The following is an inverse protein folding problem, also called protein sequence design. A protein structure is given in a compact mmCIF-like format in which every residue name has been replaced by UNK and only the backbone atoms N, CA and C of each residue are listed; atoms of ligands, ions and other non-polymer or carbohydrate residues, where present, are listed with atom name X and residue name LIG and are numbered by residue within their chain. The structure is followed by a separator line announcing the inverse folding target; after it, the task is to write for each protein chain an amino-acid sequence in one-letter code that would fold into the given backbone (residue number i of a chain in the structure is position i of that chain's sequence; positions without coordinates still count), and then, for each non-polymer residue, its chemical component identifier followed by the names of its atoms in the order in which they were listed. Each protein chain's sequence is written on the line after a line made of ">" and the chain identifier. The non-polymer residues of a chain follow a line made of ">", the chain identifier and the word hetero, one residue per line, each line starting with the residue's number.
data_IF_642658467262
#
_entry.id   IF_642658467262
#
_cell.length_a   1.000
_cell.length_b   1.000
_cell.length_c   1.000
_cell.angle_alpha   90.00
_cell.angle_beta   90.00
_cell.angle_gamma   90.00
#
_symmetry.space_group_name_H-M   'P 1'
#
loop_
_entity.id
_entity.type
_entity.pdbx_description
1 polymer ?
#
# COMPACT_ATOMS: atom_id res chain seq x y z
N UNK A 1 -5.46 52.92 -66.19
CA UNK A 1 -6.43 51.48 -65.84
C UNK A 1 -6.23 51.51 -64.58
N UNK A 2 -7.56 51.19 -64.16
CA UNK A 2 -8.10 50.63 -63.08
C UNK A 2 -7.29 50.98 -61.55
N UNK A 3 -7.79 50.95 -60.70
CA UNK A 3 -8.98 51.47 -60.09
C UNK A 3 -9.13 51.68 -58.36
N UNK A 4 -9.64 52.86 -57.98
CA UNK A 4 -10.09 53.13 -56.28
C UNK A 4 -9.33 52.28 -54.98
N UNK A 5 -8.78 53.12 -53.63
CA UNK A 5 -9.89 53.98 -53.57
C UNK A 5 -8.85 54.02 -52.30
N UNK A 6 -9.07 55.51 -51.73
CA UNK A 6 -9.21 56.21 -50.37
C UNK A 6 -9.37 55.65 -48.67
N UNK A 7 -8.19 56.39 -48.58
CA UNK A 7 -8.54 57.16 -47.27
C UNK A 7 -9.85 56.42 -46.36
N UNK A 8 -9.68 56.44 -45.07
CA UNK A 8 -9.88 57.19 -43.70
C UNK A 8 -9.43 56.61 -42.42
N UNK A 9 -8.99 57.36 -41.75
CA UNK A 9 -8.66 57.33 -40.12
C UNK A 9 -10.19 57.23 -39.69
N UNK A 10 -10.89 56.66 -38.73
CA UNK A 10 -11.77 56.89 -37.85
C UNK A 10 -11.97 56.12 -36.69
N UNK A 11 -12.15 56.32 -35.64
CA UNK A 11 -13.20 55.69 -34.74
C UNK A 11 -13.31 54.56 -33.94
N UNK A 12 -13.05 54.80 -32.39
CA UNK A 12 -13.41 53.87 -31.52
C UNK A 12 -14.71 53.06 -31.43
N UNK A 13 -14.94 51.69 -31.48
CA UNK A 13 -16.13 51.23 -30.70
C UNK A 13 -15.39 50.32 -29.53
N UNK A 14 -15.86 50.65 -28.90
CA UNK A 14 -15.73 50.21 -27.26
C UNK A 14 -16.68 48.86 -27.51
N UNK A 15 -16.14 47.87 -27.26
CA UNK A 15 -16.80 46.13 -27.19
C UNK A 15 -16.58 45.88 -25.26
N UNK A 16 -18.15 46.23 -25.21
CA UNK A 16 -18.42 45.79 -23.39
C UNK A 16 -17.69 44.58 -22.77
N UNK A 17 -17.22 45.37 -21.85
CA UNK A 17 -15.94 44.25 -21.20
C UNK A 17 -17.33 42.96 -20.13
N UNK A 18 -18.32 43.33 -20.54
CA UNK A 18 -19.29 42.05 -20.04
C UNK A 18 -19.15 40.63 -20.32
N UNK A 19 -18.80 40.63 -21.90
CA UNK A 19 -19.14 39.22 -22.45
C UNK A 19 -17.76 38.10 -21.73
N UNK A 20 -16.88 39.01 -21.90
CA UNK A 20 -15.93 37.54 -21.43
C UNK A 20 -15.48 37.14 -20.60
N UNK A 21 -16.03 37.54 -19.41
CA UNK A 21 -15.92 37.25 -17.67
C UNK A 21 -17.21 36.02 -18.14
N UNK A 22 -17.64 36.01 -18.36
CA UNK A 22 -18.89 34.51 -18.40
C UNK A 22 -18.42 33.29 -18.77
N UNK A 23 -17.25 33.24 -19.80
CA UNK A 23 -16.79 31.94 -20.69
C UNK A 23 -15.31 31.75 -19.85
N UNK A 24 -14.72 32.47 -18.62
CA UNK A 24 -13.90 31.90 -18.09
C UNK A 24 -14.25 31.83 -16.71
N UNK A 25 -15.70 31.64 -16.05
CA UNK A 25 -15.84 31.21 -15.10
C UNK A 25 -16.76 29.81 -15.20
N UNK A 26 -16.89 29.14 -16.32
CA UNK A 26 -17.08 28.04 -16.89
C UNK A 26 -16.37 26.45 -16.95
N UNK A 27 -14.86 27.45 -17.38
CA UNK A 27 -13.85 26.43 -17.47
C UNK A 27 -12.93 26.61 -15.57
N UNK A 28 -13.54 27.74 -14.54
CA UNK A 28 -12.97 27.08 -13.96
C UNK A 28 -14.00 25.89 -13.07
N UNK A 29 -14.77 25.43 -12.91
CA UNK A 29 -15.74 24.48 -12.89
C UNK A 29 -15.68 23.07 -13.05
N UNK A 30 -14.76 23.19 -14.58
CA UNK A 30 -14.24 22.12 -15.30
C UNK A 30 -13.30 21.42 -14.15
N UNK A 31 -12.52 22.72 -13.66
CA UNK A 31 -11.04 22.04 -12.69
C UNK A 31 -11.61 21.04 -11.93
N UNK A 32 -12.68 20.88 -11.42
CA UNK A 32 -12.99 20.52 -9.68
C UNK A 32 -13.70 19.14 -9.78
N UNK A 33 -13.42 18.50 -10.64
CA UNK A 33 -14.46 17.43 -10.59
C UNK A 33 -13.30 16.31 -10.54
N UNK A 34 -12.40 16.44 -11.42
CA UNK A 34 -11.25 15.63 -11.30
C UNK A 34 -10.25 15.64 -10.05
N UNK A 35 -10.51 14.99 -8.97
CA UNK A 35 -9.54 14.60 -7.53
C UNK A 35 -10.62 13.67 -6.40
N UNK A 36 -11.45 12.96 -6.87
CA UNK A 36 -11.85 12.00 -5.89
C UNK A 36 -11.33 10.74 -5.73
N UNK A 37 -10.42 10.27 -6.49
CA UNK A 37 -9.84 9.29 -6.39
C UNK A 37 -8.44 8.94 -5.21
N UNK A 38 -7.81 10.37 -5.32
CA UNK A 38 -6.19 10.83 -4.91
C UNK A 38 -6.69 10.30 -3.68
N UNK A 39 -7.50 11.10 -2.63
CA UNK A 39 -7.81 11.70 -1.57
C UNK A 39 -7.86 10.21 -1.08
N UNK A 40 -8.68 9.04 -1.37
CA UNK A 40 -9.05 7.86 -0.69
C UNK A 40 -7.68 6.72 -0.87
N UNK A 41 -7.15 6.95 -2.12
CA UNK A 41 -5.84 6.20 -1.94
C UNK A 41 -4.28 6.82 -1.30
N UNK A 42 -4.47 7.89 -1.10
CA UNK A 42 -3.41 8.26 -0.08
C UNK A 42 -4.25 8.29 1.44
N UNK A 43 -5.45 7.95 1.55
CA UNK A 43 -5.48 7.80 2.96
C UNK A 43 -5.07 6.53 3.36
N UNK A 44 -5.42 6.06 2.57
CA UNK A 44 -5.25 3.85 2.37
C UNK A 44 -3.58 3.85 2.45
N UNK A 45 -2.81 4.35 1.52
CA UNK A 45 -1.24 4.73 1.99
C UNK A 45 -1.36 5.01 3.34
N UNK A 46 -1.65 6.06 4.32
CA UNK A 46 -1.02 6.54 5.01
C UNK A 46 -1.54 5.59 6.30
N UNK A 47 -3.09 5.09 5.93
CA UNK A 47 -2.82 3.57 7.24
C UNK A 47 -2.26 2.16 7.22
N UNK A 48 -1.43 2.03 5.46
CA UNK A 48 -0.72 0.73 5.52
C UNK A 48 0.36 1.40 6.11
N UNK A 49 1.44 2.69 5.71
CA UNK A 49 2.59 2.93 6.42
C UNK A 49 2.60 3.16 7.94
N UNK A 50 1.38 3.77 8.30
CA UNK A 50 1.16 3.51 10.19
C UNK A 50 1.36 2.44 10.42
N UNK A 51 0.52 0.92 9.74
CA UNK A 51 0.23 -0.18 10.81
C UNK A 51 1.61 -0.91 10.08
N UNK A 52 2.00 -1.10 8.67
CA UNK A 52 3.47 -1.90 8.53
C UNK A 52 4.67 -1.51 9.73
N UNK A 53 5.01 0.26 9.73
CA UNK A 53 5.82 1.45 10.44
C UNK A 53 5.71 0.00 11.73
N UNK A 54 4.48 -0.23 12.53
CA UNK A 54 3.91 -0.45 13.72
C UNK A 54 4.54 -2.24 13.55
N UNK A 55 4.19 -2.45 12.86
CA UNK A 55 4.98 -3.89 12.89
C UNK A 55 6.53 -4.17 12.68
N UNK A 56 6.98 -3.43 11.66
CA UNK A 56 8.89 -3.04 11.17
C UNK A 56 9.14 -3.05 12.90
N UNK A 57 8.49 -1.84 13.76
CA UNK A 57 9.28 -1.74 14.83
C UNK A 57 9.45 -3.22 15.54
N UNK A 58 8.31 -3.70 15.93
CA UNK A 58 7.93 -4.84 16.45
C UNK A 58 9.09 -6.23 16.24
N UNK A 59 9.38 -6.20 15.13
CA UNK A 59 10.69 -6.99 14.53
C UNK A 59 12.09 -6.55 14.91
N UNK A 60 12.33 -4.85 14.76
CA UNK A 60 13.53 -4.46 14.93
C UNK A 60 14.14 -4.87 16.25
N UNK A 61 14.71 -5.61 16.48
CA UNK A 61 15.71 -5.91 17.72
C UNK A 61 16.72 -6.00 17.57
N UNK A 62 17.86 -5.96 16.25
CA UNK A 62 19.35 -5.51 16.12
C UNK A 62 19.80 -5.77 15.13
N UNK A 63 19.09 -5.20 13.97
CA UNK A 63 19.68 -5.16 12.65
C UNK A 63 19.01 -4.79 11.26
N UNK A 64 19.82 -4.34 10.21
CA UNK A 64 18.74 -4.74 9.08
C UNK A 64 18.06 -5.78 8.86
N UNK A 65 16.95 -5.31 8.39
CA UNK A 65 15.51 -5.79 8.31
C UNK A 65 15.80 -6.28 6.64
N UNK A 66 15.55 -7.67 6.32
CA UNK A 66 14.74 -8.08 4.68
C UNK A 66 13.52 -8.07 4.62
N UNK A 67 13.25 -7.49 3.66
CA UNK A 67 11.67 -7.83 3.54
C UNK A 67 11.67 -7.95 2.02
N UNK A 68 10.73 -9.09 1.60
CA UNK A 68 10.64 -9.54 0.23
C UNK A 68 9.79 -8.95 -0.72
N UNK A 69 10.09 -8.21 -1.63
CA UNK A 69 8.97 -7.08 -2.83
C UNK A 69 8.00 -7.61 -2.75
N UNK A 70 7.55 -9.03 -3.00
CA UNK A 70 6.69 -10.11 -3.18
C UNK A 70 5.52 -10.62 -2.02
N UNK A 71 4.61 -10.63 -1.91
CA UNK A 71 3.85 -11.53 -0.83
C UNK A 71 3.71 -12.81 -0.96
N UNK A 72 3.56 -13.89 -0.11
CA UNK A 72 3.65 -14.85 0.53
C UNK A 72 2.32 -15.00 -0.03
N UNK A 73 2.01 -16.58 -0.65
CA UNK A 73 0.59 -16.98 -1.04
C UNK A 73 -0.48 -17.06 -0.06
N UNK A 74 -2.00 -17.56 -0.03
CA UNK A 74 -3.09 -16.69 0.66
C UNK A 74 -3.12 -17.24 1.88
N UNK A 75 -4.01 -16.93 2.74
CA UNK A 75 -4.19 -17.56 4.04
C UNK A 75 -5.29 -19.18 3.95
N UNK A 76 -5.16 -19.94 5.15
CA UNK A 76 -5.98 -20.98 5.06
C UNK A 76 -7.56 -20.25 5.16
N UNK A 77 -8.05 -20.64 4.18
CA UNK A 77 -9.49 -19.75 3.84
C UNK A 77 -10.63 -20.01 5.14
N UNK A 78 -10.95 -21.28 5.77
CA UNK A 78 -11.22 -21.55 7.53
C UNK A 78 -10.67 -20.28 8.22
N UNK A 79 -9.71 -20.14 8.67
CA UNK A 79 -9.05 -19.26 9.10
C UNK A 79 -9.02 -17.85 9.06
N UNK A 80 -9.20 -17.25 7.68
CA UNK A 80 -9.48 -16.15 7.38
C UNK A 80 -10.66 -16.18 8.24
N UNK A 81 -11.83 -16.62 7.07
CA UNK A 81 -13.38 -16.80 7.89
C UNK A 81 -13.66 -16.54 9.36
N UNK A 82 -12.49 -17.19 10.28
CA UNK A 82 -12.65 -17.13 11.41
C UNK A 82 -12.41 -15.58 12.00
N UNK A 83 -11.37 -15.21 11.26
CA UNK A 83 -10.65 -14.30 11.64
C UNK A 83 -12.09 -12.57 11.57
N UNK A 84 -12.64 -12.91 9.84
CA UNK A 84 -13.20 -12.16 9.71
C UNK A 84 -14.95 -11.82 10.39
N UNK A 85 -15.49 -13.05 10.61
CA UNK A 85 -16.52 -13.47 11.84
C UNK A 85 -16.20 -12.65 13.21
N UNK A 86 -15.16 -12.93 13.98
CA UNK A 86 -15.10 -12.76 15.32
C UNK A 86 -14.51 -11.12 15.36
N UNK A 87 -13.65 -10.33 14.25
CA UNK A 87 -13.73 -9.08 14.03
C UNK A 87 -14.66 -8.47 13.60
N UNK A 88 -15.99 -9.02 13.11
CA UNK A 88 -16.77 -8.30 12.04
C UNK A 88 -16.23 -7.53 10.83
N UNK A 89 -15.29 -8.07 10.15
CA UNK A 89 -14.85 -7.36 8.69
C UNK A 89 -16.12 -7.69 8.14
N UNK A 90 -16.66 -6.27 7.95
CA UNK A 90 -18.00 -5.97 6.83
C UNK A 90 -17.46 -5.92 5.14
N UNK A 91 -16.62 -6.98 4.99
CA UNK A 91 -16.32 -7.11 3.84
C UNK A 91 -16.45 -8.74 3.21
N UNK A 92 -17.23 -8.68 1.83
CA UNK A 92 -17.12 -9.92 1.45
C UNK A 92 -15.87 -10.88 1.45
N UNK A 93 -15.80 -12.32 2.15
CA UNK A 93 -14.49 -13.13 2.08
C UNK A 93 -14.15 -13.07 0.75
N UNK A 94 -14.55 -13.95 -0.40
CA UNK A 94 -14.28 -13.29 -1.44
C UNK A 94 -13.53 -11.91 -2.01
N UNK A 95 -13.63 -10.91 -1.60
CA UNK A 95 -13.24 -9.36 -1.97
C UNK A 95 -11.56 -9.74 -1.01
N UNK A 96 -11.68 -10.42 0.16
CA UNK A 96 -10.34 -10.26 0.90
C UNK A 96 -9.43 -11.08 0.21
N UNK A 97 -10.10 -12.51 -0.11
CA UNK A 97 -9.26 -13.50 -0.62
C UNK A 97 -8.58 -12.82 -1.50
N UNK A 98 -9.72 -12.15 -2.50
CA UNK A 98 -8.95 -12.21 -3.68
C UNK A 98 -7.80 -11.12 -3.54
N UNK A 99 -8.35 -10.24 -2.68
CA UNK A 99 -7.30 -8.82 -2.41
C UNK A 99 -6.03 -10.11 -2.10
N UNK A 100 -5.56 -11.08 -1.13
CA UNK A 100 -4.50 -12.02 -1.11
C UNK A 100 -3.85 -12.16 -1.88
N UNK A 101 -4.77 -12.54 -3.06
CA UNK A 101 -4.17 -13.05 -4.33
C UNK A 101 -3.55 -12.76 -5.24
N UNK A 102 -4.07 -11.46 -5.48
CA UNK A 102 -3.95 -10.54 -6.83
C UNK A 102 -3.30 -9.51 -6.00
N UNK A 103 -2.34 -9.22 -4.90
CA UNK A 103 -1.58 -8.10 -4.64
C UNK A 103 0.01 -8.22 -5.35
N UNK A 104 -0.54 -7.72 -6.69
CA UNK A 104 0.66 -7.61 -7.65
C UNK A 104 1.53 -6.48 -6.97
N UNK A 105 1.32 -5.41 -6.07
CA UNK A 105 1.83 -4.41 -6.40
C UNK A 105 2.91 -4.85 -4.90
N UNK A 106 4.13 -4.36 -5.87
CA UNK A 106 5.54 -4.76 -5.29
C UNK A 106 5.87 -3.59 -4.31
N UNK A 107 5.96 -4.19 -2.71
CA UNK A 107 6.86 -3.40 -1.33
C UNK A 107 8.10 -2.68 -2.28
N UNK A 108 7.45 -1.28 -1.94
CA UNK A 108 9.17 -0.30 -2.05
C UNK A 108 8.81 0.38 -0.87
N UNK A 109 10.21 0.92 -0.89
CA UNK A 109 11.05 1.96 0.12
C UNK A 109 10.03 3.32 0.59
N UNK A 110 8.90 3.49 -0.06
CA UNK A 110 8.71 4.52 0.09
C UNK A 110 7.12 4.03 1.62
N UNK A 111 7.04 2.70 1.58
CA UNK A 111 6.25 2.10 3.15
C UNK A 111 6.79 2.13 3.94
N UNK A 112 8.19 2.31 4.09
CA UNK A 112 9.01 1.83 5.01
C UNK A 112 9.94 3.33 5.37
N UNK A 113 9.76 4.03 6.23
CA UNK A 113 10.37 5.25 6.42
C UNK A 113 11.68 4.74 7.65
N UNK A 114 11.94 3.78 7.53
CA UNK A 114 13.17 3.08 8.58
C UNK A 114 14.08 2.49 7.34
N UNK A 115 15.24 2.96 7.37
CA UNK A 115 16.61 3.28 6.51
C UNK A 115 17.25 1.47 7.50
N UNK A 116 16.69 0.95 8.10
CA UNK A 116 16.59 -0.63 8.68
C UNK A 116 16.16 -1.47 7.60
N UNK A 117 15.06 -1.18 6.45
CA UNK A 117 14.68 -2.65 5.81
C UNK A 117 15.50 -2.21 4.53
N UNK A 118 15.61 -3.41 4.06
CA UNK A 118 16.11 -3.82 2.88
C UNK A 118 15.13 -4.59 1.84
N UNK A 119 14.47 -3.90 0.82
CA UNK A 119 13.84 -4.52 0.01
C UNK A 119 14.57 -5.71 -0.73
N UNK A 120 14.42 -6.66 -0.45
CA UNK A 120 14.66 -7.78 -1.60
C UNK A 120 14.04 -8.19 -2.74
N UNK A 121 14.61 -8.07 -4.27
CA UNK A 121 14.03 -8.42 -5.45
C UNK A 121 13.54 -9.48 -5.17
N UNK A 122 12.49 -10.39 -6.38
CA UNK A 122 12.32 -11.94 -6.68
C UNK A 122 13.35 -12.31 -6.64
N UNK A 123 14.59 -12.20 -7.18
CA UNK A 123 16.08 -12.67 -7.73
C UNK A 123 17.02 -12.67 -6.48
N UNK A 124 17.08 -11.96 -5.52
CA UNK A 124 17.70 -12.11 -4.29
C UNK A 124 17.16 -13.01 -3.32
N UNK A 125 15.57 -12.76 -3.40
CA UNK A 125 14.81 -13.67 -2.57
C UNK A 125 15.02 -15.28 -2.43
N UNK A 126 14.98 -15.71 -4.28
CA UNK A 126 14.98 -16.58 -4.67
C UNK A 126 16.53 -17.21 -4.63
N UNK A 127 17.74 -16.54 -4.24
CA UNK A 127 19.28 -16.67 -4.25
C UNK A 127 19.20 -17.18 -2.51
N UNK A 128 18.79 -16.42 -1.59
CA UNK A 128 18.77 -16.47 -0.76
C UNK A 128 17.94 -18.23 -0.25
N UNK A 129 17.09 -18.36 -0.70
CA UNK A 129 16.06 -19.68 -0.38
C UNK A 129 16.75 -20.78 -0.79
N UNK A 130 17.75 -20.53 -1.89
CA UNK A 130 18.20 -21.59 -2.48
C UNK A 130 19.79 -22.21 -1.97
N UNK A 131 20.62 -21.01 -0.76
CA UNK A 131 21.41 -21.01 0.17
C UNK A 131 21.07 -22.03 1.09
N UNK A 132 21.46 -23.31 1.09
CA UNK A 132 21.59 -23.93 2.07
C UNK A 132 22.36 -23.72 2.98
N UNK A 133 21.32 -22.95 3.91
CA UNK A 133 22.11 -22.29 5.15
C UNK A 133 23.17 -23.55 5.51
N UNK A 134 24.32 -23.66 5.85
CA UNK A 134 24.97 -24.47 6.64
C UNK A 134 24.38 -24.45 8.10
N UNK A 135 24.60 -25.58 8.72
CA UNK A 135 23.86 -25.74 10.16
C UNK A 135 24.53 -24.82 11.34
N UNK A 136 25.58 -24.06 10.89
CA UNK A 136 26.36 -23.06 11.85
C UNK A 136 25.93 -21.64 11.45
N UNK A 137 25.05 -21.71 12.38
CA UNK A 137 24.45 -19.98 13.24
C UNK A 137 23.75 -19.02 11.52
N UNK A 138 22.46 -18.66 12.15
CA UNK A 138 22.18 -17.53 11.56
C UNK A 138 22.30 -16.38 11.00
N UNK A 139 23.08 -16.56 9.89
CA UNK A 139 23.90 -15.27 9.41
C UNK A 139 22.53 -14.43 8.77
N UNK A 140 22.09 -12.82 9.84
CA UNK A 140 21.24 -12.36 9.23
C UNK A 140 20.95 -11.81 8.33
N UNK A 141 21.73 -12.07 6.77
CA UNK A 141 21.87 -11.60 5.26
C UNK A 141 21.71 -13.27 4.43
N UNK A 142 21.02 -14.20 5.74
CA UNK A 142 20.17 -15.38 5.01
C UNK A 142 18.80 -15.39 5.52
N UNK A 143 18.26 -14.34 5.93
CA UNK A 143 17.09 -14.48 6.94
C UNK A 143 16.11 -13.42 6.23
N UNK A 144 14.73 -13.05 5.90
CA UNK A 144 13.93 -12.04 5.69
C UNK A 144 12.53 -12.76 6.18
N UNK A 145 11.71 -11.66 5.94
CA UNK A 145 9.79 -11.18 6.00
C UNK A 145 9.63 -11.40 4.94
N UNK A 146 8.38 -12.00 4.43
CA UNK A 146 7.67 -11.21 3.93
C UNK A 146 6.22 -11.41 4.50
N UNK A 147 5.60 -9.96 3.89
CA UNK A 147 4.33 -9.69 4.60
C UNK A 147 3.09 -9.06 3.32
N UNK A 148 2.40 -9.67 4.01
CA UNK A 148 1.19 -9.28 2.94
C UNK A 148 0.39 -7.94 3.03
N UNK A 149 0.73 -7.68 2.20
CA UNK A 149 -0.71 -6.07 2.59
C UNK A 149 -1.50 -6.23 3.32
N UNK A 150 -1.97 -4.93 4.19
CA UNK A 150 -2.85 -4.68 5.39
C UNK A 150 -4.28 -5.02 4.50
N UNK A 151 -5.25 -5.89 5.23
CA UNK A 151 -6.66 -5.91 5.17
C UNK A 151 -7.38 -5.31 6.10
N UNK A 152 -7.58 -3.79 5.56
CA UNK A 152 -7.95 -3.41 6.83
C UNK A 152 -10.08 -3.42 6.26
N UNK A 153 -10.20 -3.64 8.16
CA UNK A 153 -11.96 -3.27 7.91
C UNK A 153 -12.58 -2.45 7.70
N UNK A 154 -14.25 -2.47 7.63
CA UNK A 154 -14.52 -1.40 6.64
C UNK A 154 -14.65 0.33 7.53
N UNK A 155 -14.62 -0.03 8.89
CA UNK A 155 -14.32 0.93 10.08
C UNK A 155 -13.32 1.48 10.18
N UNK A 156 -12.02 0.72 9.72
CA UNK A 156 -10.58 1.05 9.61
C UNK A 156 -10.35 0.41 11.00
N UNK A 157 -10.87 0.08 11.79
CA UNK A 157 -10.92 -0.21 13.79
C UNK A 157 -9.78 -1.53 13.47
N UNK A 158 -9.82 -2.46 12.70
CA UNK A 158 -9.29 -3.61 12.62
C UNK A 158 -8.24 -3.70 11.12
N UNK A 159 -6.94 -4.21 11.13
CA UNK A 159 -6.38 -4.74 10.07
C UNK A 159 -5.75 -6.21 10.39
N UNK A 160 -5.67 -7.05 9.24
CA UNK A 160 -4.95 -8.06 9.21
C UNK A 160 -3.66 -7.94 8.31
N UNK A 161 -2.86 -8.62 8.74
CA UNK A 161 -1.71 -8.37 8.03
C UNK A 161 -0.85 -9.79 8.23
N UNK A 162 -0.68 -10.26 7.45
CA UNK A 162 -0.16 -11.58 7.17
C UNK A 162 1.35 -11.48 7.24
N UNK A 163 2.68 -12.24 8.31
CA UNK A 163 3.81 -12.64 8.25
C UNK A 163 4.34 -13.73 7.93
N UNK A 164 5.15 -14.21 6.79
CA UNK A 164 6.44 -14.81 7.25
C UNK A 164 7.57 -14.78 7.68
N UNK A 165 8.25 -15.25 8.13
CA UNK A 165 9.66 -14.89 8.50
C UNK A 165 10.24 -16.59 7.81
N UNK A 166 11.47 -16.14 7.03
CA UNK A 166 11.84 -17.29 6.58
C UNK A 166 13.60 -16.81 6.58
N UNK A 167 14.34 -18.47 6.85
CA UNK A 167 15.58 -18.39 8.11
C UNK A 167 16.11 -19.71 7.45
N UNK A 168 15.67 -20.30 6.29
CA UNK A 168 15.82 -21.39 5.13
C UNK A 168 15.13 -22.70 5.82
N UNK A 169 15.54 -23.80 5.41
CA UNK A 169 14.90 -25.56 5.55
C UNK A 169 14.15 -25.61 6.64
N UNK A 170 14.38 -25.02 7.76
CA UNK A 170 13.76 -26.00 9.31
C UNK A 170 13.17 -24.85 9.81
N UNK A 171 13.12 -23.64 10.37
CA UNK A 171 12.40 -22.55 11.22
C UNK A 171 11.79 -21.72 10.31
N UNK A 172 11.19 -21.65 9.36
CA UNK A 172 10.10 -20.89 8.43
C UNK A 172 8.71 -20.92 9.26
N UNK A 173 8.63 -19.68 9.51
CA UNK A 173 6.84 -19.47 10.31
C UNK A 173 6.62 -18.44 10.04
N UNK A 174 5.34 -18.64 10.06
CA UNK A 174 4.55 -17.27 9.93
C UNK A 174 3.22 -17.42 10.14
N UNK A 175 1.92 -16.20 10.30
CA UNK A 175 0.94 -16.31 11.06
C UNK A 175 0.56 -15.14 10.66
N UNK A 176 -0.86 -14.85 11.10
CA UNK A 176 -1.95 -13.52 10.78
C UNK A 176 -1.95 -13.01 12.25
N UNK A 177 -1.56 -11.60 11.94
CA UNK A 177 -1.64 -10.50 12.73
C UNK A 177 -2.64 -10.04 12.99
N UNK A 178 -3.43 -10.01 13.81
CA UNK A 178 -4.79 -8.79 13.88
C UNK A 178 -4.43 -7.57 14.73
N UNK A 179 -4.30 -6.55 14.32
CA UNK A 179 -4.32 -5.51 15.24
C UNK A 179 -5.62 -4.86 14.98
N UNK A 180 -5.74 -3.60 15.75
CA UNK A 180 -7.07 -3.03 16.56
C UNK A 180 -6.75 -1.78 16.80
N UNK A 181 -6.80 -0.07 16.06
CA UNK A 181 -6.28 0.90 15.89
C UNK A 181 -6.57 1.46 17.13
N UNK A 182 -5.74 2.01 17.98
CA UNK A 182 -5.81 2.97 18.90
C UNK A 182 -5.52 4.38 19.12
N UNK A 183 -6.12 5.09 18.70
CA UNK A 183 -5.79 6.48 18.83
C UNK A 183 -5.51 6.74 17.38
N UNK A 184 -3.73 7.22 17.50
CA UNK A 184 -3.28 7.13 16.15
C UNK A 184 -2.44 5.86 15.42
N UNK A 185 -2.32 4.93 16.39
CA UNK A 185 -1.55 3.65 16.55
C UNK A 185 -1.72 2.33 16.35
N UNK A 186 -1.62 1.67 16.17
CA UNK A 186 -1.81 0.11 16.00
C UNK A 186 -1.32 -0.83 17.11
N UNK A 187 -2.00 -1.64 17.82
CA UNK A 187 -1.93 -2.42 18.58
C UNK A 187 -1.89 -3.82 18.16
N UNK A 188 -1.06 -4.83 18.20
CA UNK A 188 -1.68 -6.24 18.07
C UNK A 188 -2.91 -6.87 18.96
N UNK A 189 -3.73 -7.18 18.66
CA UNK A 189 -4.81 -8.05 19.43
C UNK A 189 -3.96 -9.13 19.17
N UNK A 190 -4.12 -9.95 18.16
CA UNK A 190 -3.77 -11.30 18.14
C UNK A 190 -2.86 -12.09 16.87
N UNK A 191 -1.92 -12.83 17.23
CA UNK A 191 -1.01 -13.61 16.14
C UNK A 191 -1.81 -14.98 16.19
N UNK A 192 -2.29 -15.26 15.29
CA UNK A 192 -3.23 -16.58 15.02
C UNK A 192 -3.04 -17.13 13.07
N UNK A 193 -3.53 -18.32 12.96
CA UNK A 193 -3.10 -18.97 11.92
C UNK A 193 -2.20 -19.60 12.17
N UNK A 194 -1.48 -20.10 12.67
CA UNK A 194 0.03 -20.66 12.32
C UNK A 194 0.44 -21.02 10.82
N UNK A 195 1.68 -20.54 10.23
CA UNK A 195 1.67 -21.23 8.84
C UNK A 195 3.06 -21.84 9.48
N UNK A 196 3.20 -23.11 9.09
CA UNK A 196 4.70 -23.58 9.12
C UNK A 196 5.01 -24.05 7.81
N UNK A 197 6.52 -24.11 7.13
CA UNK A 197 7.01 -25.05 6.01
C UNK A 197 7.32 -26.26 6.64
#
# INVERSE_FOLDING_TARGET
>A
MQLRSKLDCKSRKNYSMKTRIQLAIASLIYLTIGCKSDSNYEAKNMLTKSLVSTYIKSIDSQGMIQISQSSYGPVNRDCLTEILNKYKFEIPFEETFQAQETDTIAWSKEFFSNDSVKILSSRERSSISRDIAPFDGETLDKTFYVISKPIFSKDQNFAILKKYFFCGGRCGQGSVLVYKKKGNGWVLQEDICPIVS
#
